data_IF_394818221670
#
_entry.id   IF_394818221670
#
_cell.length_a   1.000
_cell.length_b   1.000
_cell.length_c   1.000
_cell.angle_alpha   90.00
_cell.angle_beta   90.00
_cell.angle_gamma   90.00
#
_symmetry.space_group_name_H-M   'P 1'
#
loop_
_entity.id
_entity.type
_entity.pdbx_description
1 polymer ?
#
# COMPACT_ATOMS: atom_id res chain seq x y z
N UNK A 1 -20.34 -17.39 -0.91
CA UNK A 1 -21.63 -16.98 -1.25
C UNK A 1 -21.61 -15.89 -2.57
N UNK A 2 -22.38 -16.21 -3.34
CA UNK A 2 -22.19 -15.38 -4.87
C UNK A 2 -23.41 -14.26 -4.38
N UNK A 3 -22.74 -12.97 -4.74
CA UNK A 3 -23.93 -11.93 -4.83
C UNK A 3 -23.48 -11.31 -6.40
N UNK A 4 -24.80 -10.94 -7.18
CA UNK A 4 -24.86 -10.53 -8.36
C UNK A 4 -25.80 -9.01 -8.27
N UNK A 5 -25.74 -7.76 -8.87
CA UNK A 5 -26.23 -7.04 -9.01
C UNK A 5 -27.12 -6.58 -10.72
N UNK A 6 -28.07 -6.80 -10.25
CA UNK A 6 -28.97 -6.72 -11.64
C UNK A 6 -29.44 -5.20 -11.46
N UNK A 7 -29.69 -4.46 -12.94
CA UNK A 7 -30.20 -2.67 -12.84
C UNK A 7 -31.59 -3.07 -13.80
N UNK A 8 -32.79 -3.06 -13.77
CA UNK A 8 -33.88 -3.42 -14.40
C UNK A 8 -34.45 -1.90 -14.38
N UNK A 9 -35.09 -1.61 -15.59
CA UNK A 9 -35.91 -0.15 -15.67
C UNK A 9 -37.29 -0.85 -15.78
N UNK A 10 -38.18 -0.30 -14.83
CA UNK A 10 -39.72 -0.53 -15.11
C UNK A 10 -40.55 0.43 -15.22
N UNK A 11 -41.75 0.57 -15.92
CA UNK A 11 -42.22 1.53 -15.38
C UNK A 11 -42.95 1.56 -14.50
N UNK A 12 -43.80 2.52 -13.82
CA UNK A 12 -44.41 3.02 -12.21
C UNK A 12 -45.42 1.45 -12.20
N UNK A 13 -46.25 1.56 -13.10
CA UNK A 13 -47.64 0.98 -13.14
C UNK A 13 -47.37 -0.92 -13.22
N UNK A 14 -45.89 -1.28 -13.75
CA UNK A 14 -45.69 -2.65 -13.70
C UNK A 14 -44.64 -2.65 -12.78
N UNK A 15 -43.78 -1.71 -11.92
CA UNK A 15 -42.61 -2.09 -10.95
C UNK A 15 -43.38 -3.22 -9.89
N UNK A 16 -44.74 -2.97 -9.31
CA UNK A 16 -45.05 -3.89 -8.05
C UNK A 16 -45.24 -5.32 -8.60
N UNK A 17 -45.46 -5.60 -9.90
CA UNK A 17 -45.82 -6.79 -10.73
C UNK A 17 -44.22 -7.21 -10.81
N UNK A 18 -43.59 -6.89 -11.35
CA UNK A 18 -42.53 -7.41 -11.43
C UNK A 18 -41.24 -7.94 -10.76
N UNK A 19 -41.58 -6.70 -9.10
CA UNK A 19 -40.88 -7.06 -7.84
C UNK A 19 -41.86 -8.40 -7.21
N UNK A 20 -43.20 -8.30 -7.24
CA UNK A 20 -43.63 -9.77 -6.56
C UNK A 20 -43.48 -11.19 -7.80
N UNK A 21 -43.10 -10.73 -8.96
CA UNK A 21 -43.02 -11.93 -9.86
C UNK A 21 -41.83 -12.78 -9.31
N UNK A 22 -40.49 -11.94 -8.95
CA UNK A 22 -38.76 -12.04 -8.38
C UNK A 22 -39.12 -12.41 -7.32
N UNK A 23 -40.29 -12.18 -6.01
CA UNK A 23 -39.90 -12.36 -5.16
C UNK A 23 -40.41 -13.41 -4.63
N UNK A 24 -41.51 -14.09 -5.65
CA UNK A 24 -41.71 -15.32 -5.84
C UNK A 24 -41.29 -16.86 -6.28
N UNK A 25 -40.21 -16.05 -7.11
CA UNK A 25 -39.29 -16.79 -7.85
C UNK A 25 -37.45 -17.34 -7.23
N UNK A 26 -37.32 -16.04 -6.67
CA UNK A 26 -36.45 -16.21 -5.67
C UNK A 26 -36.90 -17.12 -4.53
N UNK A 27 -37.70 -17.10 -3.64
CA UNK A 27 -38.20 -17.90 -2.70
C UNK A 27 -38.79 -19.44 -3.61
N UNK A 28 -39.04 -19.91 -4.30
CA UNK A 28 -38.98 -21.12 -5.27
C UNK A 28 -37.47 -21.32 -5.36
N UNK A 29 -36.48 -21.07 -5.87
CA UNK A 29 -35.18 -21.17 -5.87
C UNK A 29 -34.21 -20.94 -4.93
N UNK A 30 -35.00 -20.62 -3.65
CA UNK A 30 -33.79 -21.04 -2.09
C UNK A 30 -32.66 -19.89 -2.55
N UNK A 31 -33.04 -18.68 -3.17
CA UNK A 31 -32.19 -17.20 -3.08
C UNK A 31 -32.51 -16.02 -2.72
N UNK A 32 -31.75 -15.28 -1.94
CA UNK A 32 -32.30 -14.30 -1.39
C UNK A 32 -32.01 -12.82 -2.58
N UNK A 33 -33.49 -12.10 -2.40
CA UNK A 33 -33.12 -10.75 -3.89
C UNK A 33 -33.47 -9.61 -2.22
N UNK A 34 -32.63 -8.79 -2.59
CA UNK A 34 -33.14 -7.71 -1.89
C UNK A 34 -33.16 -6.58 -3.76
N UNK A 35 -34.12 -5.39 -3.23
CA UNK A 35 -34.23 -4.17 -3.99
C UNK A 35 -33.59 -3.26 -3.70
N UNK A 36 -33.30 -2.38 -4.08
CA UNK A 36 -33.09 -0.58 -4.37
C UNK A 36 -33.17 -0.04 -5.22
N UNK A 37 -34.42 1.11 -4.98
CA UNK A 37 -34.82 1.68 -6.03
C UNK A 37 -33.75 2.95 -5.99
N UNK A 38 -33.47 3.22 -7.32
CA UNK A 38 -32.56 4.14 -8.16
C UNK A 38 -33.17 5.18 -8.72
N UNK A 39 -32.96 6.66 -8.33
CA UNK A 39 -33.89 7.23 -9.42
C UNK A 39 -33.19 7.71 -10.41
N UNK A 40 -33.75 8.33 -11.64
CA UNK A 40 -33.27 8.79 -12.46
C UNK A 40 -32.00 9.69 -12.57
N UNK A 41 -31.87 10.62 -11.87
CA UNK A 41 -30.45 11.59 -11.44
C UNK A 41 -29.66 10.75 -10.90
N UNK A 42 -30.00 9.69 -10.28
CA UNK A 42 -28.88 9.01 -10.00
C UNK A 42 -28.07 7.81 -10.19
N UNK A 43 -28.87 7.74 -11.43
CA UNK A 43 -28.80 6.66 -13.04
C UNK A 43 -27.75 7.70 -13.46
N UNK A 44 -28.27 8.67 -13.79
CA UNK A 44 -27.59 10.16 -14.86
C UNK A 44 -26.27 10.44 -14.48
N UNK A 45 -26.22 10.58 -13.08
CA UNK A 45 -24.87 10.71 -12.00
C UNK A 45 -23.63 9.62 -12.32
N UNK A 46 -24.43 8.65 -11.84
CA UNK A 46 -23.64 7.12 -12.43
C UNK A 46 -23.26 7.55 -13.55
N UNK A 47 -23.87 7.22 -15.15
CA UNK A 47 -23.57 7.58 -16.28
C UNK A 47 -22.30 7.99 -16.74
N UNK A 48 -22.44 9.23 -16.06
CA UNK A 48 -21.98 10.38 -15.97
C UNK A 48 -19.80 10.29 -15.10
N UNK A 49 -20.19 9.49 -14.60
CA UNK A 49 -19.34 9.38 -14.09
C UNK A 49 -18.16 8.19 -14.43
N UNK A 50 -18.47 7.51 -15.57
CA UNK A 50 -17.85 6.76 -16.39
C UNK A 50 -16.61 7.78 -17.79
N UNK A 51 -15.48 6.99 -17.53
CA UNK A 51 -14.53 8.10 -18.29
C UNK A 51 -13.90 8.74 -17.37
N UNK A 52 -14.27 9.21 -16.20
CA UNK A 52 -13.45 9.59 -15.34
C UNK A 52 -12.22 9.07 -14.86
N UNK A 53 -11.08 9.97 -14.19
CA UNK A 53 -9.86 8.94 -14.04
C UNK A 53 -10.46 8.11 -12.70
N UNK A 54 -9.15 7.14 -12.51
CA UNK A 54 -9.57 6.09 -11.24
C UNK A 54 -8.39 6.11 -10.66
N UNK A 55 -8.54 5.99 -9.49
CA UNK A 55 -7.30 5.49 -8.21
C UNK A 55 -7.90 4.24 -7.24
N UNK A 56 -6.67 4.27 -6.63
CA UNK A 56 -6.56 2.88 -5.85
C UNK A 56 -6.27 3.65 -4.24
N UNK A 57 -6.94 3.67 -3.32
CA UNK A 57 -6.27 3.62 -2.30
C UNK A 57 -6.53 2.73 -1.37
N UNK A 58 -5.36 2.10 -0.48
CA UNK A 58 -5.15 1.15 0.23
C UNK A 58 -4.50 1.61 1.20
N UNK A 59 -5.00 1.27 2.52
CA UNK A 59 -5.08 1.24 4.05
C UNK A 59 -4.42 -0.36 4.34
N UNK A 60 -3.47 0.32 5.16
CA UNK A 60 -2.93 -1.01 6.14
C UNK A 60 -2.40 -1.03 7.18
N UNK A 61 -2.43 -2.00 7.98
CA UNK A 61 -3.01 -1.45 9.58
C UNK A 61 -2.49 -2.99 10.15
N UNK A 62 -2.01 -3.28 11.77
CA UNK A 62 -1.99 -4.63 12.15
C UNK A 62 -3.56 -4.76 12.57
N UNK A 63 -4.16 -4.02 12.48
CA UNK A 63 -6.04 -3.72 12.98
C UNK A 63 -6.41 -2.75 12.11
N UNK A 64 -7.69 -2.28 11.55
CA UNK A 64 -8.39 -1.37 10.85
C UNK A 64 -9.45 -1.34 11.71
N UNK A 65 -9.87 -0.50 12.28
CA UNK A 65 -11.29 -0.03 12.85
C UNK A 65 -12.20 0.57 11.85
N UNK A 66 -13.18 0.54 12.78
CA UNK A 66 -14.31 1.31 12.32
C UNK A 66 -14.13 3.12 11.97
N UNK A 67 -13.08 3.71 12.91
CA UNK A 67 -12.70 4.58 12.72
C UNK A 67 -11.56 4.81 11.52
N UNK A 68 -10.69 3.96 11.41
CA UNK A 68 -9.89 4.15 10.31
C UNK A 68 -10.56 4.30 8.60
N UNK A 69 -11.50 3.79 8.61
CA UNK A 69 -13.20 3.66 7.41
C UNK A 69 -13.62 4.87 7.36
N UNK A 70 -13.52 5.55 8.20
CA UNK A 70 -14.42 6.51 8.67
C UNK A 70 -13.21 8.07 8.43
N UNK A 71 -12.55 7.93 8.74
CA UNK A 71 -11.07 9.20 8.52
C UNK A 71 -10.72 8.99 7.53
N UNK A 72 -10.68 7.55 6.69
CA UNK A 72 -10.24 7.15 5.51
C UNK A 72 -11.10 8.38 4.36
N UNK A 73 -12.54 7.78 4.67
CA UNK A 73 -13.61 7.79 3.50
C UNK A 73 -13.98 9.36 3.99
N UNK A 74 -13.84 10.06 5.05
CA UNK A 74 -14.10 11.57 4.79
C UNK A 74 -13.10 12.50 4.22
N UNK A 75 -11.23 11.81 4.28
CA UNK A 75 -10.92 12.47 3.62
C UNK A 75 -11.26 12.48 1.79
N UNK A 76 -11.39 11.52 1.53
CA UNK A 76 -12.07 11.12 0.31
C UNK A 76 -12.86 11.79 -0.61
N UNK A 77 -13.85 11.87 0.96
CA UNK A 77 -15.08 12.78 0.52
C UNK A 77 -15.14 14.42 0.17
N UNK A 78 -14.24 14.74 1.21
CA UNK A 78 -13.89 15.98 1.36
C UNK A 78 -13.22 16.95 0.05
N UNK A 79 -12.60 15.29 -1.49
CA UNK A 79 -11.66 15.48 -2.46
C UNK A 79 -12.91 15.74 -3.50
N UNK A 80 -14.21 15.22 -3.75
CA UNK A 80 -15.07 15.32 -4.16
C UNK A 80 -15.22 13.97 -4.91
N UNK A 81 -14.22 13.17 -4.01
CA UNK A 81 -14.18 11.46 -5.44
C UNK A 81 -15.43 10.87 -4.58
N UNK A 82 -15.80 9.98 -5.35
CA UNK A 82 -16.79 8.87 -5.75
C UNK A 82 -15.62 7.40 -4.85
N UNK A 83 -16.33 6.68 -4.46
CA UNK A 83 -16.18 5.48 -3.77
C UNK A 83 -17.24 4.34 -4.74
N UNK A 84 -15.83 3.46 -5.28
CA UNK A 84 -17.08 2.60 -6.45
C UNK A 84 -16.95 1.28 -5.64
N UNK A 85 -16.09 0.80 -4.65
CA UNK A 85 -15.81 -0.18 -3.80
C UNK A 85 -14.78 -0.38 -2.78
N UNK A 86 -15.66 -1.40 -1.19
CA UNK A 86 -14.21 -0.99 -0.61
C UNK A 86 -13.87 -2.94 -0.52
N UNK A 87 -12.91 -3.55 -0.44
CA UNK A 87 -12.55 -4.52 -0.77
C UNK A 87 -11.37 -4.72 0.06
N UNK A 88 -11.89 -5.75 1.25
CA UNK A 88 -11.06 -6.26 2.12
C UNK A 88 -9.58 -7.50 1.24
N UNK A 89 -8.63 -7.07 1.17
CA UNK A 89 -7.55 -7.95 0.66
C UNK A 89 -6.95 -9.39 1.69
N UNK A 90 -6.92 -8.58 2.90
CA UNK A 90 -6.71 -9.40 3.43
C UNK A 90 -7.70 -10.57 3.87
N UNK A 91 -7.31 -12.18 3.96
CA UNK A 91 -7.92 -13.54 4.58
C UNK A 91 -8.78 -12.92 5.51
N UNK A 92 -10.34 -13.47 5.79
CA UNK A 92 -11.06 -13.44 7.23
C UNK A 92 -10.27 -14.37 7.84
N UNK A 93 -10.91 -14.26 9.42
CA UNK A 93 -9.87 -14.22 10.68
C UNK A 93 -11.16 -15.18 11.29
N UNK A 94 -10.63 -16.53 11.94
CA UNK A 94 -11.32 -17.33 12.77
C UNK A 94 -12.22 -16.06 14.23
N UNK A 95 -13.40 -15.98 14.28
CA UNK A 95 -13.88 -15.30 15.80
C UNK A 95 -13.66 -16.40 16.75
N UNK A 96 -12.75 -17.55 16.45
CA UNK A 96 -13.17 -18.58 17.58
C UNK A 96 -11.45 -17.96 18.30
N UNK A 97 -10.42 -18.11 17.35
CA UNK A 97 -9.05 -18.40 17.53
C UNK A 97 -8.61 -17.01 17.69
N UNK A 98 -8.19 -16.44 18.73
CA UNK A 98 -7.74 -14.83 18.69
C UNK A 98 -6.30 -15.21 17.89
N UNK A 99 -5.57 -14.53 17.33
CA UNK A 99 -4.78 -14.70 16.09
C UNK A 99 -3.85 -13.26 16.50
N UNK A 100 -2.14 -13.44 17.25
CA UNK A 100 -1.74 -12.18 17.74
C UNK A 100 -1.25 -11.33 16.75
N UNK A 101 -1.11 -12.11 15.66
CA UNK A 101 -0.16 -11.38 14.37
C UNK A 101 -1.56 -10.89 13.01
N UNK A 102 -2.86 -10.26 13.62
CA UNK A 102 -3.48 -9.52 12.37
C UNK A 102 -3.09 -8.49 11.99
N UNK A 103 -2.71 -9.01 10.44
CA UNK A 103 -2.84 -7.76 9.70
C UNK A 103 -4.10 -7.43 9.11
N UNK A 104 -4.32 -6.53 8.58
CA UNK A 104 -6.13 -5.72 7.90
C UNK A 104 -5.62 -5.04 6.82
N UNK A 105 -5.65 -5.26 5.41
CA UNK A 105 -5.48 -4.43 4.47
C UNK A 105 -6.92 -4.39 3.47
N UNK A 106 -7.40 -2.87 3.17
CA UNK A 106 -8.37 -2.79 2.67
C UNK A 106 -8.03 -1.50 1.69
N UNK A 107 -8.86 -2.17 0.16
CA UNK A 107 -8.68 -1.25 -0.93
C UNK A 107 -9.81 -0.47 -1.26
N UNK A 108 -9.72 0.17 -1.86
CA UNK A 108 -10.84 1.26 -1.84
C UNK A 108 -10.69 2.16 -3.83
N UNK A 109 -11.85 1.28 -4.31
CA UNK A 109 -11.93 2.25 -5.71
C UNK A 109 -12.37 3.29 -5.73
N UNK A 110 -11.67 4.31 -6.38
CA UNK A 110 -12.00 5.63 -6.10
C UNK A 110 -12.44 6.22 -7.72
N UNK A 111 -13.07 7.12 -7.83
CA UNK A 111 -13.74 7.73 -9.03
C UNK A 111 -14.00 9.15 -9.01
N UNK A 112 -12.94 9.95 -10.26
CA UNK A 112 -13.37 11.30 -10.18
C UNK A 112 -11.65 11.74 -10.31
N UNK A 113 -11.68 13.11 -10.34
CA UNK A 113 -10.10 13.61 -9.67
C UNK A 113 -10.21 14.48 -8.80
N UNK A 114 -9.34 14.34 -7.87
CA UNK A 114 -9.20 15.26 -6.49
C UNK A 114 -9.33 16.55 -6.79
N UNK A 115 -10.46 17.20 -6.22
CA UNK A 115 -9.91 18.85 -5.70
C UNK A 115 -8.81 19.37 -5.80
N UNK A 116 -8.04 18.83 -4.93
CA UNK A 116 -6.57 19.06 -4.66
C UNK A 116 -5.76 17.74 -4.40
N UNK A 117 -4.91 17.24 -5.32
CA UNK A 117 -4.51 16.30 -4.72
C UNK A 117 -3.22 15.94 -4.04
N UNK A 118 -2.56 17.37 -3.65
CA UNK A 118 -1.29 17.50 -2.87
C UNK A 118 -1.66 17.64 -1.55
N UNK A 119 -2.82 18.55 -1.53
CA UNK A 119 -3.66 18.53 0.26
C UNK A 119 -4.28 17.00 0.25
N UNK A 120 -4.85 16.29 -0.70
CA UNK A 120 -5.69 14.93 -0.39
C UNK A 120 -4.31 13.76 0.18
N UNK A 121 -3.26 14.68 -0.06
CA UNK A 121 -1.90 13.20 0.06
C UNK A 121 -1.46 13.87 1.74
N UNK A 122 -1.30 15.24 1.80
CA UNK A 122 -1.28 15.97 3.14
C UNK A 122 -1.93 14.71 4.18
N UNK A 123 -3.60 15.19 3.72
CA UNK A 123 -4.47 14.99 4.45
C UNK A 123 -4.20 12.92 4.86
N UNK A 124 -4.26 12.52 4.21
CA UNK A 124 -3.58 10.89 4.31
C UNK A 124 -2.72 10.99 5.34
N UNK A 125 -1.27 11.25 4.97
CA UNK A 125 -0.29 11.69 5.31
C UNK A 125 -0.79 11.92 7.26
N UNK A 126 -1.17 12.96 7.31
CA UNK A 126 -1.68 13.65 8.67
C UNK A 126 -2.54 12.10 9.58
N UNK A 127 -3.65 11.43 8.78
CA UNK A 127 -4.28 10.21 9.24
C UNK A 127 -3.91 9.40 9.47
N UNK A 128 -2.82 9.04 9.04
CA UNK A 128 -1.87 7.77 9.08
C UNK A 128 -0.98 8.05 10.21
N UNK A 129 -0.77 8.81 10.18
CA UNK A 129 0.18 9.26 11.66
C UNK A 129 -0.95 9.12 12.81
N UNK A 130 -2.23 10.09 12.75
CA UNK A 130 -3.41 9.94 13.63
C UNK A 130 -3.42 8.37 14.50
N UNK A 131 -3.81 7.50 13.12
CA UNK A 131 -4.18 6.47 13.45
C UNK A 131 -3.65 4.99 13.43
N UNK A 132 -2.50 5.56 13.22
CA UNK A 132 -0.94 4.67 12.99
C UNK A 132 -1.67 3.04 12.10
N UNK A 133 -1.84 3.85 10.49
CA UNK A 133 -1.88 3.00 9.64
C UNK A 133 -1.25 3.53 8.41
N UNK A 134 -0.76 3.11 7.56
CA UNK A 134 -0.22 2.89 6.40
C UNK A 134 -1.58 3.38 5.28
N UNK A 135 -1.01 4.15 3.92
CA UNK A 135 -1.53 4.41 2.97
C UNK A 135 -0.83 4.13 1.69
N UNK A 136 -1.18 4.08 0.69
CA UNK A 136 -0.84 3.91 -0.86
C UNK A 136 -1.76 4.20 -1.93
N UNK A 137 -1.78 5.31 -1.97
CA UNK A 137 -2.69 5.66 -3.16
C UNK A 137 -2.31 6.33 -4.65
N UNK A 138 -2.95 5.41 -5.16
CA UNK A 138 -2.24 5.35 -7.08
C UNK A 138 -3.33 5.57 -7.92
N UNK A 139 -2.88 5.92 -9.63
CA UNK A 139 -3.82 6.34 -10.25
C UNK A 139 -4.13 4.73 -10.75
N UNK A 140 -5.50 4.12 -10.87
CA UNK A 140 -5.93 3.14 -11.45
C UNK A 140 -5.42 3.16 -13.18
N UNK A 141 -4.61 3.08 -13.94
CA UNK A 141 -4.48 3.16 -15.19
C UNK A 141 -3.48 1.62 -15.63
N UNK A 142 -3.74 1.73 -17.27
CA UNK A 142 -3.17 0.27 -17.56
C UNK A 142 -1.58 -0.14 -17.48
N UNK A 143 -1.07 1.18 -16.77
CA UNK A 143 0.26 0.91 -16.54
C UNK A 143 0.65 0.44 -15.67
N UNK A 144 -0.50 0.73 -14.56
CA UNK A 144 -0.40 0.07 -13.21
C UNK A 144 -0.49 -1.74 -13.28
N UNK A 145 -0.93 -2.37 -13.91
CA UNK A 145 -1.48 -3.84 -13.79
C UNK A 145 -0.25 -4.03 -14.90
N UNK A 146 0.32 -3.50 -15.63
CA UNK A 146 1.58 -4.10 -16.97
C UNK A 146 2.98 -3.99 -16.38
N UNK A 147 2.78 -3.29 -15.00
CA UNK A 147 4.42 -3.33 -14.57
C UNK A 147 4.85 -5.04 -14.43
N UNK A 148 6.02 -5.20 -14.76
CA UNK A 148 6.85 -6.78 -14.06
C UNK A 148 7.90 -6.58 -13.72
N UNK A 149 8.86 -5.28 -12.98
CA UNK A 149 9.34 -4.90 -12.59
C UNK A 149 9.94 -4.02 -11.33
N UNK A 150 10.22 -4.58 -10.14
CA UNK A 150 9.89 -4.30 -9.03
C UNK A 150 11.34 -3.66 -8.70
N UNK A 151 11.57 -2.88 -7.99
CA UNK A 151 12.98 -2.18 -7.44
C UNK A 151 12.79 -1.65 -5.92
N UNK A 152 13.41 -2.13 -5.34
CA UNK A 152 13.79 -2.45 -3.71
C UNK A 152 14.76 -1.38 -3.40
N UNK A 153 14.71 -0.71 -2.80
CA UNK A 153 15.93 0.02 -2.21
C UNK A 153 16.36 -0.92 -0.74
N UNK A 154 17.75 -0.93 -0.50
CA UNK A 154 17.88 -2.31 0.36
C UNK A 154 18.14 -1.89 1.88
N UNK A 155 19.04 -0.29 2.34
CA UNK A 155 19.06 -0.04 3.48
C UNK A 155 17.68 0.54 4.42
N UNK A 156 17.22 0.33 5.35
CA UNK A 156 15.95 0.68 6.32
C UNK A 156 14.65 0.00 5.58
N UNK A 157 15.04 -0.84 4.34
CA UNK A 157 14.00 -1.36 3.78
C UNK A 157 13.94 -2.95 3.42
N UNK A 158 15.02 -3.16 2.58
CA UNK A 158 14.76 -4.67 2.78
C UNK A 158 15.55 -5.53 3.91
N UNK A 159 16.46 -4.58 4.49
CA UNK A 159 17.22 -5.12 6.01
C UNK A 159 16.70 -3.39 6.73
N UNK A 160 17.01 -3.77 8.41
CA UNK A 160 16.17 -3.06 9.33
C UNK A 160 17.35 -1.73 9.60
N UNK A 161 18.54 -1.64 8.65
CA UNK A 161 19.68 -1.41 9.50
C UNK A 161 20.24 -0.17 8.32
N UNK A 162 21.17 0.19 8.15
CA UNK A 162 21.87 0.90 7.35
C UNK A 162 23.29 0.44 7.12
N UNK A 163 24.03 -0.01 6.05
CA UNK A 163 25.03 -0.54 6.02
C UNK A 163 26.42 -0.18 6.38
N UNK A 164 26.40 1.60 6.11
CA UNK A 164 27.25 2.31 6.47
C UNK A 164 27.37 2.71 7.83
N UNK A 165 26.25 2.35 8.99
CA UNK A 165 26.15 2.41 10.29
C UNK A 165 26.86 1.45 11.11
N UNK A 166 26.73 0.36 10.33
CA UNK A 166 27.13 -1.00 11.30
C UNK A 166 28.41 -1.00 10.75
N UNK A 167 28.95 -0.83 9.57
CA UNK A 167 30.74 -1.09 9.30
C UNK A 167 31.04 0.24 10.28
N UNK A 168 30.23 1.61 10.32
CA UNK A 168 31.20 2.70 11.56
C UNK A 168 31.13 1.84 13.05
N UNK A 169 29.65 0.99 13.26
CA UNK A 169 29.81 0.50 14.68
C UNK A 169 31.29 -0.18 14.80
N UNK A 170 31.46 -0.65 14.10
CA UNK A 170 32.94 -2.03 14.10
C UNK A 170 33.80 -0.78 13.98
N UNK A 171 34.12 -0.10 13.27
CA UNK A 171 35.18 0.86 12.75
C UNK A 171 35.47 2.00 14.24
N UNK A 172 34.17 1.62 15.58
CA UNK A 172 34.29 2.98 16.39
C UNK A 172 34.53 4.20 15.68
N UNK A 173 33.58 4.18 14.65
CA UNK A 173 33.46 6.12 14.31
C UNK A 173 32.30 6.45 14.25
N UNK A 174 30.96 5.53 14.72
CA UNK A 174 29.72 5.73 14.68
C UNK A 174 29.06 6.79 14.84
N UNK A 175 29.14 7.95 15.71
CA UNK A 175 29.10 9.07 16.20
C UNK A 175 30.04 10.35 15.14
N UNK A 176 30.85 9.99 14.33
CA UNK A 176 31.51 10.98 13.50
C UNK A 176 30.81 10.33 12.45
N UNK A 177 30.16 9.50 11.77
CA UNK A 177 29.11 9.27 10.58
C UNK A 177 28.26 9.93 10.81
N UNK A 178 27.63 9.89 12.17
CA UNK A 178 25.96 10.26 12.81
C UNK A 178 26.13 11.99 12.44
N UNK A 179 27.07 12.86 12.83
CA UNK A 179 27.18 13.81 12.51
C UNK A 179 27.58 14.05 10.89
N UNK A 180 28.33 13.18 9.92
CA UNK A 180 27.83 13.63 8.62
C UNK A 180 26.30 13.85 8.06
N UNK A 181 25.83 12.63 8.61
CA UNK A 181 24.47 12.19 8.12
C UNK A 181 23.67 13.81 8.60
N UNK A 182 24.14 13.49 9.18
CA UNK A 182 23.15 15.14 9.95
C UNK A 182 22.88 16.38 9.12
N UNK A 183 24.65 16.68 8.82
CA UNK A 183 24.23 17.44 7.76
C UNK A 183 24.06 17.42 6.48
N UNK A 184 24.09 16.19 6.04
CA UNK A 184 23.76 16.16 4.50
C UNK A 184 22.06 16.28 4.99
N UNK A 185 21.38 16.19 5.74
CA UNK A 185 19.79 15.65 6.07
C UNK A 185 19.47 17.16 6.00
N UNK A 186 20.42 18.20 6.90
CA UNK A 186 20.20 19.38 6.68
C UNK A 186 20.39 20.42 4.86
N UNK A 187 21.27 19.40 4.42
CA UNK A 187 21.38 20.21 3.24
C UNK A 187 22.78 20.85 2.86
N UNK A 188 23.68 20.89 4.12
CA UNK A 188 24.97 21.23 3.94
C UNK A 188 25.75 21.05 2.77
N UNK A 189 26.03 19.67 2.62
CA UNK A 189 26.49 18.51 1.76
C UNK A 189 25.98 17.44 0.75
N UNK A 190 26.28 17.18 -0.19
CA UNK A 190 25.38 16.76 -1.10
C UNK A 190 25.79 15.28 -0.29
N UNK A 191 25.02 14.67 -0.90
CA UNK A 191 24.81 13.09 -1.21
C UNK A 191 26.44 12.36 -0.87
N UNK A 192 27.14 12.80 -2.31
CA UNK A 192 28.12 12.03 -3.17
C UNK A 192 29.28 12.67 -2.32
N UNK A 193 29.33 13.90 -1.92
CA UNK A 193 30.36 14.44 -0.65
C UNK A 193 30.19 13.70 0.82
N UNK A 194 29.04 13.74 1.48
CA UNK A 194 28.57 13.18 2.75
C UNK A 194 29.18 11.46 2.54
N UNK A 195 29.00 10.42 1.19
CA UNK A 195 29.36 9.22 1.01
C UNK A 195 30.76 9.27 1.60
N UNK A 196 31.69 9.96 0.32
CA UNK A 196 32.97 9.91 0.42
C UNK A 196 33.24 10.65 2.07
N UNK A 197 32.77 11.05 2.45
CA UNK A 197 33.29 11.37 4.15
C UNK A 197 33.59 9.98 5.01
N UNK A 198 32.07 9.93 4.79
CA UNK A 198 31.28 8.47 5.93
C UNK A 198 32.17 7.43 5.50
N UNK A 199 32.75 7.04 3.88
CA UNK A 199 33.32 6.26 3.76
C UNK A 199 34.98 6.30 4.19
N UNK A 200 35.36 7.19 4.17
CA UNK A 200 36.85 8.07 4.10
C UNK A 200 37.32 7.83 5.96
N UNK A 201 36.16 7.46 6.90
CA UNK A 201 36.26 7.24 8.04
C UNK A 201 36.56 5.87 8.60
N UNK A 202 36.05 4.79 7.30
CA UNK A 202 36.68 3.36 7.74
C UNK A 202 37.75 3.06 6.82
N UNK A 203 38.31 4.21 7.18
CA UNK A 203 39.82 3.45 6.26
C UNK A 203 40.73 2.62 7.44
N UNK A 204 41.06 1.58 6.98
CA UNK A 204 41.43 -0.08 8.33
C UNK A 204 40.94 -0.19 8.06
N UNK A 205 39.54 -0.49 8.45
CA UNK A 205 38.52 -1.65 8.90
C UNK A 205 39.19 -3.00 7.73
N UNK A 206 39.12 -3.78 8.15
CA UNK A 206 39.19 -5.18 8.29
C UNK A 206 37.73 -5.88 7.19
N UNK A 207 38.34 -5.93 5.72
CA UNK A 207 36.96 -6.37 5.01
C UNK A 207 36.63 -7.40 5.55
N UNK A 208 36.69 -8.87 5.99
CA UNK A 208 36.23 -9.75 6.35
C UNK A 208 34.71 -9.17 7.38
N UNK A 209 34.86 -7.87 8.09
CA UNK A 209 33.77 -7.12 8.89
C UNK A 209 32.20 -7.18 7.59
N UNK A 210 32.65 -7.17 6.70
CA UNK A 210 31.17 -6.88 6.00
C UNK A 210 31.00 -8.50 5.80
N UNK A 211 31.84 -9.40 5.71
CA UNK A 211 31.12 -10.73 5.51
C UNK A 211 29.84 -11.11 6.76
N UNK A 212 30.64 -10.51 8.29
CA UNK A 212 30.01 -10.79 9.42
C UNK A 212 28.76 -10.02 9.34
N UNK A 213 28.85 -8.73 8.77
CA UNK A 213 27.69 -8.27 9.05
C UNK A 213 26.27 -8.46 7.77
N UNK A 214 26.91 -8.96 6.59
CA UNK A 214 25.92 -9.75 5.71
C UNK A 214 25.38 -11.05 5.88
N UNK A 215 26.02 -11.58 6.97
CA UNK A 215 25.79 -13.04 7.55
C UNK A 215 24.31 -12.47 8.87
N UNK A 216 24.68 -11.27 9.27
CA UNK A 216 24.19 -11.13 10.50
C UNK A 216 22.75 -10.21 10.48
N UNK A 217 22.32 -9.65 8.77
CA UNK A 217 21.64 -8.75 8.46
C UNK A 217 19.99 -8.81 8.98
N UNK A 218 19.67 -8.20 9.46
CA UNK A 218 17.67 -8.11 10.09
C UNK A 218 16.84 -7.91 9.03
N UNK A 219 16.95 -9.00 8.63
CA UNK A 219 15.83 -8.61 7.06
C UNK A 219 14.39 -8.11 7.66
N UNK A 220 14.01 -7.70 6.50
CA UNK A 220 12.61 -6.64 7.49
C UNK A 220 11.48 -7.70 7.05
N UNK A 221 10.50 -7.60 7.78
CA UNK A 221 9.48 -8.88 8.44
C UNK A 221 8.66 -8.81 7.18
N UNK A 222 8.85 -10.14 6.53
CA UNK A 222 7.95 -10.25 5.78
C UNK A 222 8.73 -10.27 4.09
N UNK A 223 9.55 -10.10 4.24
CA UNK A 223 10.57 -9.82 2.91
C UNK A 223 10.54 -11.08 2.16
N UNK A 224 11.03 -12.36 2.75
CA UNK A 224 11.38 -13.63 2.01
C UNK A 224 9.86 -14.08 1.50
N UNK A 225 8.76 -14.16 2.32
CA UNK A 225 7.07 -14.46 1.71
C UNK A 225 6.66 -13.22 0.79
N UNK A 226 7.07 -11.59 0.78
CA UNK A 226 7.08 -10.78 -0.40
C UNK A 226 7.95 -11.65 -2.04
N UNK A 227 8.97 -11.59 -1.54
CA UNK A 227 10.19 -11.83 -2.50
C UNK A 227 9.69 -13.02 -3.39
N UNK A 228 9.40 -14.84 -2.82
CA UNK A 228 8.28 -15.84 -3.25
C UNK A 228 7.32 -15.25 -4.04
N UNK A 229 6.19 -14.40 -3.85
CA UNK A 229 4.93 -14.15 -3.78
C UNK A 229 5.36 -13.30 -5.17
N UNK A 230 6.39 -12.62 -5.36
CA UNK A 230 6.25 -11.80 -6.21
C UNK A 230 7.07 -12.35 -8.07
N UNK A 231 8.08 -13.61 -7.59
CA UNK A 231 8.46 -14.01 -8.47
C UNK A 231 7.66 -15.03 -8.93
N UNK A 232 6.64 -15.88 -8.18
CA UNK A 232 5.20 -16.89 -8.48
C UNK A 232 4.29 -16.12 -9.55
N UNK A 233 4.66 -14.62 -9.24
CA UNK A 233 3.68 -13.84 -10.23
C UNK A 233 4.34 -13.52 -11.58
N UNK A 234 5.46 -13.94 -11.58
CA UNK A 234 6.24 -13.04 -12.65
C UNK A 234 7.02 -12.05 -13.11
N UNK A 235 7.25 -11.23 -11.74
CA UNK A 235 7.74 -10.39 -11.32
C UNK A 235 9.39 -10.32 -11.51
N UNK A 236 9.89 -9.67 -11.95
CA UNK A 236 11.42 -9.17 -12.08
C UNK A 236 11.69 -8.02 -11.32
N UNK A 237 12.54 -8.43 -10.11
CA UNK A 237 13.17 -7.83 -9.00
C UNK A 237 14.96 -7.38 -9.07
N UNK A 238 14.93 -6.23 -8.48
CA UNK A 238 16.11 -5.68 -8.31
C UNK A 238 16.25 -5.01 -7.45
N UNK A 239 17.65 -5.00 -6.71
CA UNK A 239 17.78 -3.83 -5.70
C UNK A 239 18.53 -2.67 -6.34
N UNK A 240 18.03 -1.17 -5.98
CA UNK A 240 18.20 -0.44 -6.41
C UNK A 240 19.18 0.64 -5.24
N UNK A 241 20.57 0.22 -4.65
CA UNK A 241 20.87 1.18 -3.78
C UNK A 241 21.87 2.13 -3.79
N UNK A 242 22.23 3.17 -3.50
CA UNK A 242 23.44 3.95 -3.16
C UNK A 242 24.28 3.38 -2.33
N UNK A 243 24.57 2.40 -1.76
CA UNK A 243 25.13 1.72 -0.57
C UNK A 243 26.17 0.99 -1.13
N UNK A 244 26.96 0.15 -0.55
CA UNK A 244 27.96 -0.68 -1.29
C UNK A 244 27.14 -2.48 -1.51
N UNK A 245 28.39 -2.35 -2.70
CA UNK A 245 27.75 -3.41 -3.94
C UNK A 245 27.72 -4.68 -3.26
N UNK A 246 28.88 -5.48 -2.68
CA UNK A 246 28.74 -6.44 -1.91
C UNK A 246 27.86 -6.87 -1.11
N UNK A 247 27.12 -5.95 -0.19
CA UNK A 247 25.75 -5.90 0.36
C UNK A 247 24.48 -6.59 -0.25
N UNK A 248 24.50 -5.77 -1.52
CA UNK A 248 23.35 -5.78 -2.98
C UNK A 248 23.52 -7.38 -3.48
N UNK A 249 24.77 -7.88 -3.38
CA UNK A 249 25.05 -9.14 -4.06
C UNK A 249 25.09 -10.14 -3.78
N UNK A 250 25.12 -10.01 -1.91
CA UNK A 250 24.72 -10.83 -0.65
C UNK A 250 23.45 -11.17 -0.66
N UNK A 251 22.75 -9.92 -0.79
CA UNK A 251 21.18 -10.12 -0.24
C UNK A 251 20.32 -10.57 -1.63
N UNK A 252 20.99 -10.54 -3.03
CA UNK A 252 20.58 -11.49 -4.37
C UNK A 252 20.46 -12.57 -4.38
N UNK A 253 21.31 -13.58 -3.30
CA UNK A 253 21.69 -15.17 -3.48
C UNK A 253 20.24 -15.47 -2.91
#
# INVERSE_FOLDING_TARGET
>A
TLSLGILIRTNEDNSGKVMKDLLFKATELGVNIGFSPITDDEYENWVNQQGKNRYILTIIGRSLSAENIEATTRVIAVQGMNIDSIVRLTGRQSIKRESHNVRACIEFSLRGTPNDYVQMQADLMKMSQEQGIDFSLQKDNMYRRMRRLICFDMDSTLIQTECIDELAKRAGVGDEVKKITERAMRGEIDFKESFKERVALLKGLDASVMQDIAENFPITEGVDRLMMVLKNCGYKIAILSGGFTFFGEFLQR
#
